data_IF_032759762779
#
_entry.id   IF_032759762779
#
_cell.length_a   1.000
_cell.length_b   1.000
_cell.length_c   1.000
_cell.angle_alpha   90.00
_cell.angle_beta   90.00
_cell.angle_gamma   90.00
#
_symmetry.space_group_name_H-M   'P 1'
#
loop_
_entity.id
_entity.type
_entity.pdbx_description
1 polymer ?
#
# COMPACT_ATOMS: atom_id res chain seq x y z
N UNK A 1 -25.30 -16.73 -24.60
CA UNK A 1 -25.27 -17.85 -25.31
C UNK A 1 -24.48 -19.12 -23.92
N UNK A 2 -25.18 -19.56 -23.61
CA UNK A 2 -25.96 -20.83 -23.54
C UNK A 2 -24.68 -21.77 -23.86
N UNK A 3 -24.08 -22.38 -22.93
CA UNK A 3 -24.51 -23.56 -23.17
C UNK A 3 -23.94 -24.96 -21.81
N UNK A 4 -24.76 -24.65 -20.90
CA UNK A 4 -24.79 -26.02 -19.96
C UNK A 4 -24.56 -27.72 -20.71
N UNK A 5 -24.08 -28.35 -20.53
CA UNK A 5 -24.29 -29.96 -21.03
C UNK A 5 -24.92 -30.85 -19.53
N UNK A 6 -25.81 -31.42 -19.72
CA UNK A 6 -26.49 -32.35 -18.67
C UNK A 6 -25.68 -33.84 -18.86
N UNK A 7 -26.14 -34.47 -17.70
CA UNK A 7 -26.53 -35.23 -17.64
C UNK A 7 -25.92 -36.74 -16.69
N UNK A 8 -26.82 -37.35 -15.69
CA UNK A 8 -27.62 -37.92 -15.08
C UNK A 8 -28.13 -38.50 -14.35
N UNK A 9 -29.09 -38.27 -13.10
CA UNK A 9 -29.62 -39.47 -12.14
C UNK A 9 -29.00 -40.67 -11.40
N UNK A 10 -29.25 -40.78 -10.33
CA UNK A 10 -30.88 -41.41 -9.96
C UNK A 10 -30.77 -41.07 -8.29
N UNK A 11 -31.70 -40.56 -7.58
CA UNK A 11 -32.45 -40.53 -6.10
C UNK A 11 -33.21 -42.19 -6.15
N UNK A 12 -32.72 -42.80 -5.07
CA UNK A 12 -34.15 -43.96 -4.03
C UNK A 12 -34.06 -43.57 -2.67
N UNK A 13 -35.00 -43.68 -2.37
CA UNK A 13 -36.21 -43.31 -0.65
C UNK A 13 -36.44 -44.54 -0.11
N UNK A 14 -36.07 -44.01 1.29
CA UNK A 14 -36.82 -45.13 2.51
C UNK A 14 -37.56 -46.28 2.00
N UNK A 15 -37.66 -47.10 2.89
CA UNK A 15 -38.62 -47.90 3.92
C UNK A 15 -38.68 -49.41 3.86
N UNK A 16 -39.05 -49.94 5.24
CA UNK A 16 -39.29 -50.56 6.45
C UNK A 16 -39.95 -52.02 6.10
N UNK A 17 -39.53 -52.29 7.62
CA UNK A 17 -40.26 -53.37 8.26
C UNK A 17 -40.55 -54.72 7.35
N UNK A 18 -40.55 -55.76 7.83
CA UNK A 18 -40.95 -56.44 9.39
C UNK A 18 -40.82 -57.44 9.72
N UNK A 19 -40.37 -57.90 11.06
CA UNK A 19 -40.75 -59.37 11.98
C UNK A 19 -42.01 -60.58 11.24
N UNK A 20 -41.86 -61.56 11.73
CA UNK A 20 -42.86 -62.17 12.31
C UNK A 20 -42.50 -62.97 13.39
N UNK A 21 -43.91 -63.08 13.96
CA UNK A 21 -44.11 -64.05 15.49
C UNK A 21 -44.18 -66.04 14.90
N UNK A 22 -43.63 -66.71 16.11
CA UNK A 22 -44.14 -67.90 17.09
C UNK A 22 -45.62 -67.93 15.73
N UNK A 23 -45.32 -69.80 16.23
CA UNK A 23 -46.26 -70.88 16.65
C UNK A 23 -45.49 -72.47 16.12
N UNK A 24 -45.16 -73.14 17.55
CA UNK A 24 -46.02 -74.40 17.42
C UNK A 24 -45.46 -75.57 16.92
N UNK A 25 -45.29 -76.70 17.92
CA UNK A 25 -45.55 -78.16 17.49
C UNK A 25 -44.40 -79.18 16.67
N UNK A 26 -43.55 -80.17 17.10
CA UNK A 26 -44.72 -81.31 18.29
C UNK A 26 -43.66 -82.71 17.92
N UNK A 27 -43.47 -83.66 18.40
CA UNK A 27 -43.11 -84.52 18.80
C UNK A 27 -41.14 -85.21 18.21
N UNK A 28 -41.00 -86.60 18.69
CA UNK A 28 -41.27 -87.43 19.67
C UNK A 28 -39.83 -88.60 19.44
N UNK A 29 -39.81 -89.08 20.87
CA UNK A 29 -38.97 -90.45 20.60
C UNK A 29 -37.16 -89.58 20.55
N UNK A 30 -36.10 -91.26 21.03
CA UNK A 30 -36.68 -92.26 22.01
C UNK A 30 -35.25 -92.11 22.24
N UNK A 31 -35.38 -93.28 24.02
CA UNK A 31 -34.08 -94.19 24.05
C UNK A 31 -32.70 -94.17 23.74
N UNK A 32 -32.10 -94.03 24.91
CA UNK A 32 -31.24 -94.78 26.02
C UNK A 32 -30.36 -95.90 25.54
N UNK A 33 -28.93 -95.85 26.02
CA UNK A 33 -28.17 -97.10 26.42
C UNK A 33 -27.52 -96.29 27.30
N UNK A 34 -27.39 -96.86 28.23
CA UNK A 34 -26.63 -97.63 29.23
C UNK A 34 -25.10 -98.03 29.02
N UNK A 35 -24.25 -97.05 29.64
CA UNK A 35 -24.07 -97.59 31.34
C UNK A 35 -22.51 -97.88 31.50
N UNK A 36 -21.80 -97.42 31.95
CA UNK A 36 -20.99 -98.22 33.28
C UNK A 36 -19.79 -97.50 33.29
N UNK A 37 -19.34 -97.54 34.55
CA UNK A 37 -18.12 -96.76 35.48
C UNK A 37 -17.07 -97.39 35.05
N UNK A 38 -16.02 -96.58 35.61
CA UNK A 38 -14.53 -97.06 35.60
C UNK A 38 -13.97 -95.74 36.55
N UNK A 39 -13.78 -95.86 37.91
CA UNK A 39 -12.81 -95.12 38.78
C UNK A 39 -11.21 -95.96 38.61
N UNK A 40 -10.32 -94.43 39.12
CA UNK A 40 -9.33 -94.81 39.03
C UNK A 40 -8.39 -93.93 37.88
N UNK A 41 -6.97 -93.06 38.33
CA UNK A 41 -6.60 -92.63 39.49
C UNK A 41 -5.96 -91.69 39.93
N UNK A 42 -5.42 -91.32 40.92
CA UNK A 42 -4.48 -90.64 41.21
C UNK A 42 -3.60 -90.35 40.63
N UNK A 43 -3.14 -88.86 39.97
CA UNK A 43 -1.54 -88.80 39.71
C UNK A 43 -1.45 -87.00 40.50
N UNK A 44 -0.87 -87.03 41.51
CA UNK A 44 -0.39 -85.37 42.33
C UNK A 44 0.49 -84.89 40.82
N UNK A 45 0.14 -83.72 40.27
CA UNK A 45 0.91 -82.94 39.68
C UNK A 45 1.45 -82.20 40.76
N UNK A 46 2.74 -81.63 40.71
CA UNK A 46 3.94 -81.10 41.79
C UNK A 46 3.33 -79.48 41.82
N UNK A 47 2.94 -78.84 42.86
CA UNK A 47 2.83 -77.28 43.07
C UNK A 47 3.75 -76.56 42.73
N UNK A 48 4.01 -75.81 41.86
CA UNK A 48 4.49 -74.87 41.37
C UNK A 48 4.44 -74.08 42.14
N UNK A 49 5.13 -73.18 42.85
CA UNK A 49 5.11 -72.02 43.87
C UNK A 49 4.66 -70.85 43.16
N UNK A 50 3.58 -69.97 43.60
CA UNK A 50 2.83 -69.09 43.66
C UNK A 50 3.14 -68.03 43.07
N UNK A 51 4.00 -67.91 41.77
CA UNK A 51 4.41 -66.88 41.34
C UNK A 51 3.80 -65.84 40.45
N UNK A 52 2.25 -66.63 40.13
CA UNK A 52 0.83 -65.58 39.58
C UNK A 52 0.52 -64.48 40.82
N UNK A 53 0.72 -64.69 42.30
CA UNK A 53 0.69 -64.11 42.64
C UNK A 53 1.32 -62.59 42.82
N UNK A 54 2.68 -62.67 42.70
CA UNK A 54 3.35 -61.47 42.72
C UNK A 54 3.55 -60.88 41.35
N UNK A 55 3.18 -61.79 40.34
CA UNK A 55 2.95 -61.02 39.56
C UNK A 55 1.52 -60.01 39.22
N UNK A 56 0.38 -60.26 39.78
CA UNK A 56 -0.85 -59.91 39.75
C UNK A 56 -0.59 -58.85 41.03
N UNK A 57 0.22 -58.56 41.78
CA UNK A 57 0.82 -57.45 42.88
C UNK A 57 1.45 -56.47 42.12
N UNK A 58 2.30 -57.05 41.16
CA UNK A 58 3.24 -56.18 40.20
C UNK A 58 2.79 -55.60 39.61
N UNK A 59 1.43 -56.17 38.53
CA UNK A 59 0.46 -55.50 37.74
C UNK A 59 -0.88 -54.50 38.48
N UNK A 60 -0.81 -54.97 39.60
CA UNK A 60 -1.90 -53.71 40.00
C UNK A 60 -1.07 -52.68 40.45
N UNK A 61 0.30 -52.97 41.14
CA UNK A 61 0.96 -51.97 41.72
C UNK A 61 1.67 -50.80 40.60
N UNK A 62 1.96 -51.54 38.95
CA UNK A 62 1.77 -50.90 38.14
C UNK A 62 0.68 -49.96 37.35
N UNK A 63 -0.50 -50.79 37.70
CA UNK A 63 -1.83 -49.82 37.32
C UNK A 63 -2.28 -49.02 38.22
N UNK A 64 -1.88 -48.78 39.44
CA UNK A 64 -1.96 -47.75 40.58
C UNK A 64 -0.56 -46.81 40.21
N UNK A 65 0.31 -47.07 39.97
CA UNK A 65 1.34 -46.17 39.69
C UNK A 65 1.13 -45.49 38.39
N UNK A 66 0.57 -45.75 37.23
CA UNK A 66 0.42 -45.38 36.12
C UNK A 66 -1.29 -44.66 35.95
N UNK A 67 -1.91 -45.00 37.15
CA UNK A 67 -2.87 -43.92 37.76
C UNK A 67 -2.64 -43.30 38.49
N UNK A 68 -2.10 -43.17 39.35
CA UNK A 68 -1.08 -42.03 40.57
C UNK A 68 -0.26 -40.96 39.50
N UNK A 69 0.52 -41.42 38.34
CA UNK A 69 1.11 -40.36 37.78
C UNK A 69 0.23 -39.85 36.71
N UNK A 70 -0.95 -40.54 36.24
CA UNK A 70 -1.52 -39.92 35.59
C UNK A 70 -2.76 -38.91 35.86
N UNK A 71 -2.90 -38.63 37.66
CA UNK A 71 -3.27 -37.18 38.17
C UNK A 71 -1.91 -36.28 38.40
N UNK A 72 -0.83 -36.45 37.60
CA UNK A 72 0.18 -35.67 37.56
C UNK A 72 0.06 -34.44 36.40
N UNK A 73 -0.88 -35.55 35.28
CA UNK A 73 -0.58 -35.13 33.82
C UNK A 73 -2.41 -34.25 33.50
N UNK A 74 -2.79 -34.06 34.89
CA UNK A 74 -4.20 -33.13 34.28
C UNK A 74 -3.70 -31.91 32.53
N UNK A 75 -4.35 -32.20 31.77
CA UNK A 75 -4.48 -31.20 30.69
C UNK A 75 -6.04 -31.07 29.93
N UNK A 76 -6.17 -29.92 29.96
CA UNK A 76 -7.90 -29.31 29.50
C UNK A 76 -7.10 -28.35 28.61
N UNK A 77 -7.98 -28.54 27.60
CA UNK A 77 -8.07 -27.86 26.27
C UNK A 77 -9.75 -27.34 25.55
N UNK A 78 -10.09 -26.14 26.06
CA UNK A 78 -11.10 -25.35 25.89
C UNK A 78 -10.88 -24.95 24.54
N UNK A 79 -12.13 -25.55 23.21
CA UNK A 79 -11.90 -24.48 22.19
C UNK A 79 -13.42 -23.71 22.14
N UNK A 80 -13.12 -22.36 21.87
CA UNK A 80 -13.96 -21.69 21.72
C UNK A 80 -13.99 -21.04 20.58
N UNK A 81 -15.57 -21.04 20.29
CA UNK A 81 -16.03 -20.09 19.02
C UNK A 81 -16.76 -18.73 19.86
N UNK A 82 -16.12 -17.79 18.59
CA UNK A 82 -16.54 -16.54 19.24
C UNK A 82 -17.89 -16.38 18.76
N UNK A 83 -18.98 -15.37 19.00
CA UNK A 83 -20.03 -14.78 18.46
C UNK A 83 -19.42 -14.07 17.19
N UNK A 84 -20.09 -14.10 16.25
CA UNK A 84 -19.84 -13.90 14.59
C UNK A 84 -20.80 -13.06 14.11
N UNK A 85 -21.34 -11.57 14.06
CA UNK A 85 -22.15 -11.45 13.31
C UNK A 85 -21.59 -10.52 11.98
N UNK A 86 -22.30 -10.79 11.09
CA UNK A 86 -22.15 -10.12 9.34
C UNK A 86 -23.10 -8.85 9.24
N UNK A 87 -22.55 -7.85 8.85
CA UNK A 87 -23.02 -6.84 8.54
C UNK A 87 -23.13 -5.79 7.56
N UNK A 88 -24.19 -5.98 6.68
CA UNK A 88 -23.85 -4.64 5.42
C UNK A 88 -23.67 -3.23 5.73
N UNK A 89 -22.04 -2.96 5.85
CA UNK A 89 -21.93 -1.27 5.45
C UNK A 89 -22.58 -0.57 4.64
N UNK A 90 -23.17 0.44 4.96
CA UNK A 90 -22.95 1.98 4.05
C UNK A 90 -23.09 2.91 4.64
N UNK A 91 -22.04 3.57 4.93
CA UNK A 91 -22.16 4.76 6.23
C UNK A 91 -21.64 5.81 5.57
N UNK A 92 -21.58 6.90 6.01
CA UNK A 92 -21.30 8.16 5.82
C UNK A 92 -20.66 8.58 7.33
N UNK A 93 -18.88 8.43 7.41
CA UNK A 93 -18.63 8.93 8.48
C UNK A 93 -17.80 9.99 8.11
N UNK A 94 -17.92 10.84 9.73
CA UNK A 94 -17.22 12.14 9.82
C UNK A 94 -15.41 12.05 10.46
N UNK A 95 -14.45 12.34 10.06
CA UNK A 95 -13.55 12.34 10.86
C UNK A 95 -12.51 13.41 11.29
N UNK A 96 -11.75 13.78 12.01
CA UNK A 96 -11.34 15.12 12.36
C UNK A 96 -9.61 14.78 12.92
N UNK A 97 -8.69 15.46 12.75
CA UNK A 97 -7.09 15.27 13.13
C UNK A 97 -7.31 15.87 14.51
N UNK A 98 -8.17 16.71 15.24
CA UNK A 98 -8.35 17.18 16.28
C UNK A 98 -9.40 17.14 16.89
N UNK A 99 -9.94 16.07 16.92
CA UNK A 99 -10.77 15.18 17.27
C UNK A 99 -10.86 14.97 18.78
N UNK A 100 -12.72 15.52 19.57
CA UNK A 100 -12.98 15.66 20.87
C UNK A 100 -13.87 13.82 20.78
N UNK A 101 -14.10 13.58 21.92
CA UNK A 101 -14.61 12.22 22.28
C UNK A 101 -15.95 12.09 21.31
N UNK A 102 -16.17 12.80 20.53
CA UNK A 102 -17.42 12.15 20.15
C UNK A 102 -17.20 12.21 18.15
N UNK A 103 -15.86 12.60 17.69
CA UNK A 103 -15.20 12.64 16.55
C UNK A 103 -14.06 11.72 15.83
N UNK A 104 -14.46 10.73 15.13
CA UNK A 104 -13.23 9.79 14.59
C UNK A 104 -11.55 10.79 14.49
N UNK A 105 -10.92 10.37 15.47
CA UNK A 105 -9.51 11.06 15.00
C UNK A 105 -9.05 10.41 13.62
N UNK A 106 -8.50 10.71 13.02
CA UNK A 106 -7.40 10.38 11.68
C UNK A 106 -6.23 11.24 11.93
N UNK A 107 -4.86 10.16 11.55
CA UNK A 107 -3.69 10.65 11.61
C UNK A 107 -3.22 11.23 10.25
N UNK A 108 -2.25 11.73 9.56
CA UNK A 108 -1.62 11.67 8.17
C UNK A 108 -0.56 11.47 8.27
N UNK A 109 -0.36 10.19 6.85
CA UNK A 109 1.40 9.75 6.70
C UNK A 109 1.13 10.76 5.06
N UNK A 110 2.41 11.39 5.42
CA UNK A 110 3.03 12.64 4.05
C UNK A 110 4.30 11.73 3.90
N UNK A 111 4.40 11.17 2.49
CA UNK A 111 5.53 10.55 1.79
C UNK A 111 5.96 11.60 0.19
N UNK A 112 6.86 12.08 0.39
CA UNK A 112 7.71 12.73 -0.83
C UNK A 112 8.14 11.83 -2.01
N UNK A 113 7.94 11.75 -3.47
CA UNK A 113 9.23 11.07 -3.57
C UNK A 113 9.25 11.88 -5.46
N UNK A 114 9.98 11.24 -6.39
CA UNK A 114 10.18 11.54 -7.70
C UNK A 114 10.45 10.05 -8.38
N UNK A 115 9.92 10.27 -9.72
CA UNK A 115 9.58 9.32 -10.59
C UNK A 115 10.57 10.38 -12.37
N UNK A 116 11.36 9.25 -13.02
CA UNK A 116 11.56 9.72 -14.05
C UNK A 116 10.90 8.72 -15.77
N UNK A 117 11.20 9.33 -16.96
CA UNK A 117 10.63 8.46 -17.36
C UNK A 117 11.45 9.01 -19.23
N UNK A 118 12.03 8.13 -19.65
CA UNK A 118 12.59 8.44 -20.92
C UNK A 118 11.78 8.27 -22.02
N UNK A 119 11.50 9.31 -22.63
CA UNK A 119 10.59 9.35 -24.30
C UNK A 119 11.66 9.31 -25.12
N UNK A 120 11.23 8.85 -26.71
CA UNK A 120 11.54 9.04 -27.83
C UNK A 120 10.95 10.02 -28.48
N UNK A 121 11.60 11.08 -29.10
CA UNK A 121 11.20 12.16 -29.79
C UNK A 121 10.92 11.91 -31.64
N UNK A 122 9.95 11.79 -31.93
CA UNK A 122 9.42 11.17 -32.73
C UNK A 122 9.20 12.05 -33.82
N UNK A 123 8.98 13.48 -33.84
CA UNK A 123 9.12 14.36 -34.79
C UNK A 123 10.36 15.25 -34.35
N UNK A 124 10.04 16.00 -35.64
CA UNK A 124 11.09 17.63 -35.44
C UNK A 124 10.66 19.04 -35.80
N UNK A 125 11.01 19.75 -35.06
CA UNK A 125 10.45 21.25 -35.53
C UNK A 125 11.42 21.83 -36.05
N UNK A 126 11.01 22.66 -36.80
CA UNK A 126 12.26 23.57 -37.61
C UNK A 126 12.77 24.70 -36.15
N UNK A 127 14.05 24.65 -36.20
CA UNK A 127 14.40 25.93 -35.36
C UNK A 127 15.17 26.77 -35.81
N UNK A 128 15.20 27.98 -35.91
CA UNK A 128 16.08 29.25 -36.43
C UNK A 128 16.56 29.93 -35.01
N UNK A 129 17.86 29.98 -35.03
CA UNK A 129 18.54 30.16 -33.90
C UNK A 129 19.35 31.31 -34.27
N UNK A 130 19.72 32.74 -33.62
CA UNK A 130 20.58 33.80 -34.37
C UNK A 130 21.75 33.80 -33.47
N UNK A 131 22.80 33.66 -34.08
CA UNK A 131 24.12 33.94 -33.31
C UNK A 131 24.49 35.05 -32.58
N UNK A 132 24.48 34.92 -30.70
CA UNK A 132 25.14 36.27 -30.28
C UNK A 132 26.27 35.98 -29.92
N UNK A 133 27.12 37.24 -29.34
CA UNK A 133 27.91 37.81 -28.91
C UNK A 133 28.21 39.05 -28.29
N UNK A 134 29.17 39.21 -27.77
CA UNK A 134 29.93 41.17 -27.60
C UNK A 134 30.55 41.46 -28.45
N UNK A 135 29.96 42.47 -28.70
CA UNK A 135 31.73 43.71 -29.21
C UNK A 135 31.63 44.59 -28.28
N UNK A 136 33.39 45.19 -28.41
CA UNK A 136 33.78 46.47 -27.97
C UNK A 136 33.31 47.67 -29.42
N UNK A 137 32.91 48.62 -29.17
CA UNK A 137 32.55 49.60 -30.50
C UNK A 137 33.52 50.53 -29.83
N UNK A 138 33.91 51.26 -30.87
CA UNK A 138 34.91 52.64 -30.54
C UNK A 138 35.14 53.37 -31.73
N UNK A 139 35.23 55.06 -30.95
CA UNK A 139 34.78 56.28 -31.68
C UNK A 139 36.78 56.72 -31.79
N UNK A 140 36.81 56.78 -33.16
CA UNK A 140 38.46 57.44 -33.59
C UNK A 140 38.35 58.29 -34.07
N UNK A 141 37.10 59.15 -34.15
CA UNK A 141 36.47 60.12 -35.20
C UNK A 141 36.65 61.51 -34.40
N UNK A 142 35.85 61.71 -33.09
CA UNK A 142 35.74 62.98 -32.84
C UNK A 142 35.90 62.88 -31.19
N UNK A 143 36.02 63.89 -30.54
CA UNK A 143 35.79 64.06 -28.78
C UNK A 143 34.28 63.96 -28.71
N UNK A 144 33.18 64.58 -29.02
CA UNK A 144 31.79 63.74 -29.60
C UNK A 144 31.44 62.95 -29.38
N UNK A 145 30.69 62.37 -28.26
CA UNK A 145 29.78 61.19 -28.11
C UNK A 145 29.06 61.01 -29.18
N UNK A 146 28.63 60.16 -29.53
CA UNK A 146 27.86 59.43 -30.75
C UNK A 146 26.70 57.96 -30.53
N UNK A 147 25.63 58.33 -30.18
CA UNK A 147 24.72 57.60 -30.02
C UNK A 147 24.64 56.26 -31.18
N UNK A 148 24.06 55.43 -30.60
CA UNK A 148 23.85 54.18 -31.79
C UNK A 148 22.39 53.66 -31.19
N UNK A 149 21.51 53.47 -32.07
CA UNK A 149 20.38 52.81 -31.91
C UNK A 149 20.37 51.67 -31.60
N UNK A 150 19.41 50.83 -30.80
CA UNK A 150 19.07 49.96 -31.25
C UNK A 150 19.31 49.51 -32.43
N UNK A 151 19.31 47.97 -32.94
CA UNK A 151 19.12 47.28 -34.04
C UNK A 151 20.27 48.11 -35.31
N UNK A 152 21.48 48.81 -34.38
CA UNK A 152 22.66 49.31 -35.18
C UNK A 152 23.23 48.40 -36.09
N UNK A 153 23.22 48.24 -37.65
CA UNK A 153 23.67 47.56 -38.34
C UNK A 153 25.96 46.77 -38.09
N UNK A 154 25.95 46.10 -38.34
CA UNK A 154 27.56 45.69 -38.17
C UNK A 154 27.87 44.95 -39.24
N UNK A 155 28.44 45.27 -39.51
CA UNK A 155 29.16 44.38 -40.94
C UNK A 155 30.33 43.87 -40.47
N UNK A 156 30.24 42.93 -39.98
CA UNK A 156 31.42 41.77 -39.84
C UNK A 156 32.61 41.61 -41.06
N UNK A 157 34.22 41.44 -40.81
CA UNK A 157 35.00 40.85 -41.91
C UNK A 157 34.29 39.55 -42.31
N UNK A 158 33.58 38.81 -41.93
CA UNK A 158 32.75 37.51 -42.31
C UNK A 158 31.67 37.99 -43.98
N UNK A 159 31.75 39.17 -43.53
CA UNK A 159 30.55 39.83 -44.69
C UNK A 159 29.08 39.75 -44.29
N UNK A 160 29.20 39.22 -43.03
CA UNK A 160 27.47 39.26 -42.25
C UNK A 160 27.12 40.41 -41.77
N UNK A 161 26.02 40.31 -41.23
CA UNK A 161 25.42 41.60 -40.39
C UNK A 161 24.85 41.24 -39.13
N UNK A 162 25.25 41.86 -38.43
CA UNK A 162 25.21 41.60 -36.71
C UNK A 162 24.47 43.21 -36.44
N UNK A 163 23.30 42.71 -35.65
CA UNK A 163 22.54 44.12 -34.92
C UNK A 163 23.02 44.46 -33.76
N UNK A 164 23.15 45.53 -32.95
CA UNK A 164 23.47 45.75 -31.35
C UNK A 164 21.79 45.66 -30.75
N UNK A 165 21.75 44.83 -29.22
CA UNK A 165 20.83 44.33 -28.56
C UNK A 165 19.93 45.43 -28.15
N UNK A 166 20.49 46.55 -27.72
CA UNK A 166 20.24 48.01 -27.36
C UNK A 166 21.15 48.99 -28.16
N UNK A 167 20.27 50.37 -27.70
CA UNK A 167 21.02 51.90 -27.70
C UNK A 167 22.02 51.64 -27.05
N UNK A 168 22.52 52.42 -27.32
CA UNK A 168 24.04 52.82 -26.87
C UNK A 168 24.42 53.78 -26.77
N UNK A 169 25.42 54.79 -26.03
CA UNK A 169 26.57 56.00 -26.04
C UNK A 169 27.88 55.59 -26.65
N UNK A 170 28.58 55.88 -27.27
CA UNK A 170 29.68 55.47 -27.83
C UNK A 170 30.84 56.64 -27.28
N UNK A 171 31.48 56.75 -26.20
CA UNK A 171 32.00 57.75 -26.02
C UNK A 171 32.92 58.32 -26.80
N UNK A 172 33.49 60.34 -26.64
CA UNK A 172 34.39 60.38 -27.68
C UNK A 172 35.94 60.35 -27.25
N UNK A 173 36.51 60.41 -28.39
CA UNK A 173 37.84 59.64 -28.32
C UNK A 173 38.74 61.07 -26.89
N UNK A 174 39.17 60.65 -26.67
CA UNK A 174 40.30 61.58 -25.20
C UNK A 174 41.66 61.08 -26.17
N UNK A 175 41.97 62.72 -26.22
CA UNK A 175 43.49 63.20 -27.08
C UNK A 175 43.76 62.03 -28.43
N UNK A 176 44.78 60.97 -28.09
CA UNK A 176 45.01 59.94 -28.94
C UNK A 176 44.29 58.83 -29.01
N UNK A 177 43.66 58.09 -27.62
CA UNK A 177 43.06 57.12 -27.29
C UNK A 177 41.20 57.18 -27.98
N UNK A 178 40.86 56.32 -28.28
CA UNK A 178 39.64 55.91 -28.89
C UNK A 178 38.37 55.90 -27.67
N UNK A 179 37.41 56.79 -28.11
CA UNK A 179 36.15 56.06 -26.88
C UNK A 179 35.77 54.63 -27.22
N UNK A 180 35.50 54.20 -26.23
CA UNK A 180 34.31 52.63 -26.28
C UNK A 180 33.22 52.16 -25.64
N UNK A 181 32.84 51.19 -25.85
CA UNK A 181 31.78 50.71 -25.25
C UNK A 181 31.19 49.37 -25.50
N UNK A 182 30.93 48.95 -24.69
CA UNK A 182 30.26 47.38 -24.86
C UNK A 182 29.12 46.87 -24.48
N UNK A 183 28.88 46.20 -25.99
CA UNK A 183 27.58 46.25 -26.25
C UNK A 183 27.11 44.61 -26.93
N UNK A 184 26.26 43.73 -26.41
CA UNK A 184 25.48 42.70 -26.76
C UNK A 184 25.51 42.48 -28.19
N UNK A 185 25.55 41.86 -29.37
CA UNK A 185 24.98 41.76 -30.37
C UNK A 185 24.10 40.53 -30.99
N UNK A 186 23.41 40.55 -31.95
CA UNK A 186 22.73 39.39 -32.50
C UNK A 186 22.56 39.28 -34.24
N UNK A 187 22.66 38.30 -34.21
CA UNK A 187 22.82 38.25 -35.84
C UNK A 187 21.26 38.30 -36.83
N UNK A 188 21.97 39.24 -37.94
CA UNK A 188 20.25 39.44 -38.79
C UNK A 188 19.38 38.77 -39.10
N UNK A 189 19.95 37.47 -39.98
CA UNK A 189 19.55 35.90 -39.70
C UNK A 189 20.24 34.66 -38.68
N UNK A 190 19.04 33.57 -38.73
CA UNK A 190 19.26 32.57 -37.86
C UNK A 190 20.66 31.41 -38.52
N UNK A 191 21.22 30.74 -38.07
CA UNK A 191 21.94 30.25 -39.14
C UNK A 191 23.38 29.76 -38.62
N UNK A 192 24.53 29.00 -39.22
CA UNK A 192 25.71 28.39 -38.47
C UNK A 192 26.67 29.04 -38.99
N UNK A 193 26.17 29.76 -40.51
CA UNK A 193 26.41 30.89 -40.72
C UNK A 193 27.21 32.09 -40.46
N UNK A 194 26.77 32.29 -39.06
CA UNK A 194 26.81 33.75 -38.31
C UNK A 194 27.48 33.13 -37.61
N UNK A 195 28.22 32.20 -36.70
CA UNK A 195 29.05 31.24 -36.04
C UNK A 195 29.84 31.80 -36.61
N UNK A 196 31.09 32.42 -35.35
CA UNK A 196 32.39 32.45 -35.67
C UNK A 196 33.45 32.77 -34.28
N UNK A 197 35.02 32.84 -34.79
CA UNK A 197 35.81 33.41 -33.68
C UNK A 197 35.84 34.78 -33.60
N UNK A 198 36.72 35.37 -33.14
CA UNK A 198 36.79 36.80 -33.23
C UNK A 198 36.44 37.69 -34.62
N UNK A 199 35.81 38.67 -34.30
CA UNK A 199 35.89 39.38 -35.93
C UNK A 199 35.87 40.64 -35.64
N UNK A 200 36.18 41.57 -36.11
CA UNK A 200 36.51 43.25 -36.53
C UNK A 200 35.12 43.50 -37.31
N UNK A 201 34.40 45.14 -37.31
CA UNK A 201 33.31 45.34 -37.95
C UNK A 201 33.67 46.49 -38.22
N UNK A 202 32.46 47.08 -39.30
CA UNK A 202 32.42 48.19 -39.42
C UNK A 202 30.95 48.88 -39.43
N UNK A 203 30.97 50.04 -39.15
CA UNK A 203 29.21 50.69 -38.58
C UNK A 203 28.52 50.52 -40.13
N UNK A 204 27.61 49.98 -40.79
CA UNK A 204 26.66 49.41 -41.96
C UNK A 204 26.02 51.34 -42.19
N UNK A 205 25.53 52.07 -41.13
CA UNK A 205 24.62 53.30 -41.52
C UNK A 205 25.41 54.26 -41.71
N UNK A 206 27.26 54.42 -41.03
CA UNK A 206 28.43 55.25 -41.58
C UNK A 206 28.70 54.94 -42.91
N UNK A 207 28.32 54.19 -43.74
CA UNK A 207 29.17 54.16 -45.02
C UNK A 207 28.76 55.56 -46.22
N UNK A 208 29.91 55.52 -46.54
CA UNK A 208 30.16 57.04 -47.67
C UNK A 208 30.04 58.27 -46.72
N UNK A 209 30.27 58.25 -45.61
CA UNK A 209 30.95 58.92 -44.55
C UNK A 209 31.92 59.05 -43.99
N UNK A 210 32.89 60.30 -43.74
CA UNK A 210 34.26 59.80 -43.07
C UNK A 210 33.89 59.24 -41.41
N UNK A 211 32.96 59.07 -41.17
CA UNK A 211 33.11 58.40 -40.18
C UNK A 211 33.26 56.94 -39.91
N UNK A 212 32.76 56.11 -41.52
CA UNK A 212 32.83 55.07 -41.94
C UNK A 212 34.43 54.21 -41.75
N UNK A 213 35.40 55.02 -41.58
CA UNK A 213 36.99 54.46 -41.64
C UNK A 213 37.27 54.58 -40.00
N UNK A 214 37.13 55.44 -39.15
CA UNK A 214 36.85 56.08 -37.73
C UNK A 214 36.28 55.39 -36.74
N UNK A 215 35.22 54.83 -37.16
CA UNK A 215 34.22 53.87 -36.47
C UNK A 215 34.50 52.63 -36.54
N UNK A 216 34.70 51.69 -35.60
CA UNK A 216 35.21 50.14 -35.69
C UNK A 216 34.40 49.54 -34.51
N UNK A 217 34.20 48.06 -34.83
CA UNK A 217 33.67 47.12 -33.39
C UNK A 217 34.97 46.21 -33.67
N UNK A 218 34.92 45.97 -32.65
CA UNK A 218 35.69 44.12 -32.17
C UNK A 218 35.29 43.25 -31.46
N UNK A 219 34.92 41.90 -31.33
CA UNK A 219 34.28 41.07 -30.96
C UNK A 219 34.62 40.73 -29.35
N UNK A 220 34.91 40.32 -28.65
CA UNK A 220 35.07 39.93 -27.18
C UNK A 220 34.48 38.79 -27.73
N UNK A 221 35.61 38.00 -27.75
CA UNK A 221 35.24 36.11 -28.01
C UNK A 221 34.08 35.66 -29.05
N UNK A 222 34.04 34.91 -29.40
CA UNK A 222 33.40 34.49 -30.20
C UNK A 222 32.31 34.76 -30.08
N UNK A 223 31.60 34.86 -31.53
CA UNK A 223 29.86 34.78 -31.99
C UNK A 223 29.07 33.55 -32.44
N UNK A 224 28.28 33.08 -31.46
CA UNK A 224 28.33 31.69 -31.52
C UNK A 224 26.19 31.39 -31.21
N UNK A 225 25.91 30.04 -31.02
CA UNK A 225 24.08 29.67 -30.96
C UNK A 225 23.69 30.26 -32.47
N UNK A 226 23.67 30.70 -33.38
CA UNK A 226 23.35 30.54 -34.78
C UNK A 226 22.85 28.93 -35.17
N UNK A 227 21.72 28.78 -35.69
CA UNK A 227 21.25 27.60 -35.66
C UNK A 227 20.34 27.69 -37.00
N UNK A 228 19.93 27.06 -38.16
CA UNK A 228 18.92 26.61 -38.86
C UNK A 228 18.87 25.49 -39.05
N UNK A 229 17.92 24.45 -38.31
CA UNK A 229 17.91 22.91 -38.47
C UNK A 229 16.34 22.16 -37.99
N UNK A 230 16.43 21.32 -38.29
CA UNK A 230 15.54 20.47 -37.22
C UNK A 230 15.80 19.75 -36.34
N UNK A 231 15.20 19.85 -35.46
CA UNK A 231 16.12 19.60 -33.90
C UNK A 231 14.21 18.60 -33.26
N UNK A 232 14.87 17.22 -32.82
CA UNK A 232 14.01 16.72 -32.11
C UNK A 232 13.29 17.12 -31.05
N UNK A 233 11.60 17.21 -31.20
CA UNK A 233 10.86 17.92 -30.03
C UNK A 233 9.83 16.32 -29.64
N UNK A 234 9.40 15.66 -28.38
CA UNK A 234 8.39 15.49 -27.60
C UNK A 234 7.54 16.00 -28.20
N UNK A 235 6.42 15.03 -28.55
CA UNK A 235 4.81 15.46 -28.82
C UNK A 235 4.29 16.15 -27.58
N UNK A 236 2.94 17.05 -27.44
CA UNK A 236 2.02 17.37 -26.67
C UNK A 236 1.77 15.61 -26.56
N UNK A 237 1.11 15.03 -27.29
CA UNK A 237 0.49 13.74 -26.73
C UNK A 237 1.23 12.60 -26.08
N UNK A 238 2.50 12.57 -26.63
CA UNK A 238 3.86 11.00 -26.20
C UNK A 238 4.17 12.60 -24.14
N UNK A 239 4.00 13.52 -24.62
CA UNK A 239 4.71 14.11 -22.98
C UNK A 239 3.40 14.16 -22.01
N UNK A 240 1.43 14.04 -22.42
CA UNK A 240 0.48 13.74 -21.69
C UNK A 240 0.81 12.28 -21.60
N UNK A 241 0.63 11.34 -22.46
CA UNK A 241 0.89 10.09 -22.27
C UNK A 241 1.91 9.52 -21.00
N UNK A 242 3.47 10.11 -20.97
CA UNK A 242 4.43 9.83 -20.38
C UNK A 242 4.56 10.79 -18.72
N UNK A 243 3.65 11.38 -19.01
CA UNK A 243 2.94 12.35 -17.55
C UNK A 243 1.93 11.51 -17.19
N UNK A 244 1.24 10.94 -17.54
CA UNK A 244 -0.02 9.99 -17.31
C UNK A 244 0.29 8.53 -16.24
N UNK A 245 1.94 8.25 -17.12
CA UNK A 245 2.06 7.13 -17.02
C UNK A 245 3.15 7.21 -15.78
N UNK A 246 3.97 8.32 -15.53
CA UNK A 246 4.71 8.98 -14.36
C UNK A 246 3.97 8.64 -13.11
N UNK A 247 2.57 9.75 -13.58
CA UNK A 247 1.64 9.83 -12.06
C UNK A 247 1.24 8.05 -11.33
N UNK A 248 1.08 7.58 -12.29
CA UNK A 248 0.74 6.18 -11.61
C UNK A 248 1.86 5.16 -11.14
N UNK A 249 2.92 5.35 -11.79
CA UNK A 249 3.79 4.63 -11.92
C UNK A 249 4.30 5.12 -10.04
N UNK A 250 4.38 6.74 -9.75
CA UNK A 250 5.31 7.79 -8.71
C UNK A 250 3.84 7.07 -7.86
N UNK A 251 2.19 7.06 -8.02
CA UNK A 251 1.36 6.65 -7.03
C UNK A 251 1.70 5.60 -6.12
N UNK A 252 1.85 4.78 -7.48
CA UNK A 252 1.94 3.22 -6.94
C UNK A 252 3.40 3.15 -5.78
N UNK A 253 4.44 3.64 -6.41
CA UNK A 253 5.45 3.69 -5.68
C UNK A 253 5.68 4.55 -4.18
N UNK A 254 4.91 5.62 -4.10
CA UNK A 254 4.74 6.42 -2.97
C UNK A 254 3.61 5.58 -1.93
N UNK A 255 2.56 4.87 -2.73
CA UNK A 255 1.80 3.77 -1.79
C UNK A 255 2.33 2.96 -1.10
N UNK A 256 3.09 2.25 -1.42
CA UNK A 256 3.97 1.40 -0.90
C UNK A 256 5.15 1.49 -0.05
N UNK A 257 5.99 2.89 -0.31
CA UNK A 257 6.39 3.27 1.06
C UNK A 257 5.14 3.81 2.24
N UNK A 258 4.31 4.18 1.71
CA UNK A 258 3.24 4.69 2.89
C UNK A 258 2.63 3.51 3.71
N UNK A 259 2.62 1.91 2.98
CA UNK A 259 2.28 1.34 3.40
C UNK A 259 2.96 0.48 4.56
N UNK A 260 4.44 0.72 4.29
CA UNK A 260 6.03 -0.03 4.61
C UNK A 260 6.00 1.07 6.12
N UNK A 261 5.49 2.53 5.90
CA UNK A 261 5.58 2.94 7.41
C UNK A 261 4.41 3.10 8.18
N UNK A 262 3.44 1.98 8.04
CA UNK A 262 1.89 2.87 8.71
C UNK A 262 2.23 1.80 10.45
N UNK A 263 2.08 2.73 11.12
CA UNK A 263 2.39 1.97 12.48
C UNK A 263 1.08 0.80 13.01
N UNK A 264 1.83 -0.22 13.89
CA UNK A 264 0.52 -1.32 14.32
C UNK A 264 -0.80 -0.93 14.53
N UNK A 265 -1.61 -0.73 14.47
CA UNK A 265 -3.30 -0.32 14.67
C UNK A 265 -4.11 0.26 13.87
N UNK A 266 -3.35 0.75 12.83
CA UNK A 266 -3.64 1.54 11.74
C UNK A 266 -4.00 0.94 10.67
N UNK A 267 -5.27 1.70 9.89
CA UNK A 267 -5.46 1.06 8.44
C UNK A 267 -5.24 2.64 7.40
N UNK A 268 -4.82 2.28 6.68
CA UNK A 268 -5.25 3.26 5.29
C UNK A 268 -5.68 2.60 4.01
N UNK A 269 -6.68 3.04 3.81
CA UNK A 269 -7.64 2.53 2.82
C UNK A 269 -7.14 3.27 1.24
N UNK A 270 -7.53 2.53 0.19
CA UNK A 270 -6.43 2.47 -1.04
C UNK A 270 -6.95 4.27 -1.60
N UNK A 271 -8.05 4.17 -1.35
CA UNK A 271 -8.65 5.78 -1.85
C UNK A 271 -8.89 6.68 -0.67
N UNK A 272 -8.24 6.78 0.78
CA UNK A 272 -8.45 7.38 1.64
C UNK A 272 -6.48 7.81 1.51
N UNK A 273 -5.95 8.08 -0.02
CA UNK A 273 -4.72 8.77 -0.28
C UNK A 273 -5.21 9.86 -1.12
N UNK A 274 -4.25 10.80 -1.47
CA UNK A 274 -4.22 12.10 -2.28
C UNK A 274 -2.88 11.93 -2.71
N UNK A 275 -2.54 12.35 -4.09
CA UNK A 275 -1.38 13.01 -4.98
C UNK A 275 -1.31 13.89 -5.66
N UNK A 276 -0.34 15.03 -4.59
CA UNK A 276 -0.11 15.83 -5.88
C UNK A 276 1.18 15.89 -5.75
N UNK A 277 0.88 16.54 -7.15
CA UNK A 277 2.06 16.45 -8.65
C UNK A 277 2.94 17.74 -8.97
N UNK A 278 3.69 17.88 -9.00
CA UNK A 278 4.84 19.19 -9.61
C UNK A 278 5.50 18.61 -10.54
N UNK A 279 5.34 19.23 -11.68
CA UNK A 279 5.87 18.68 -13.30
C UNK A 279 7.26 19.13 -13.05
N UNK A 280 8.64 18.53 -13.23
CA UNK A 280 9.57 18.49 -13.04
C UNK A 280 10.09 19.01 -14.61
N UNK A 281 11.17 19.77 -14.46
CA UNK A 281 12.10 19.97 -16.10
C UNK A 281 11.93 19.23 -17.07
N UNK A 282 11.96 18.98 -17.81
CA UNK A 282 11.99 18.56 -18.91
C UNK A 282 13.24 18.79 -19.35
N UNK A 283 14.13 17.42 -19.61
CA UNK A 283 15.63 17.92 -20.52
C UNK A 283 15.51 16.97 -21.45
N UNK A 284 15.84 17.68 -22.74
CA UNK A 284 15.84 17.28 -24.10
C UNK A 284 17.60 16.85 -24.36
N UNK A 285 18.07 15.44 -24.64
CA UNK A 285 19.62 15.10 -24.84
C UNK A 285 19.24 14.45 -26.53
N UNK A 286 19.93 14.83 -27.20
CA UNK A 286 19.42 14.10 -28.78
C UNK A 286 18.27 14.43 -28.99
N UNK A 287 17.63 12.75 -29.48
CA UNK A 287 16.14 12.25 -29.74
C UNK A 287 15.33 11.75 -28.49
N UNK A 288 15.87 12.31 -27.43
CA UNK A 288 15.50 11.47 -25.88
C UNK A 288 15.25 12.83 -25.54
N UNK A 289 14.13 12.94 -24.74
CA UNK A 289 13.52 13.52 -23.81
C UNK A 289 13.04 12.85 -22.33
N UNK A 290 13.66 13.20 -21.21
CA UNK A 290 13.65 13.17 -19.98
C UNK A 290 12.39 13.53 -19.34
N UNK A 291 11.59 13.21 -18.69
CA UNK A 291 10.29 13.95 -18.40
C UNK A 291 10.38 13.50 -16.83
N UNK A 292 10.18 14.10 -15.80
CA UNK A 292 10.01 13.99 -14.57
C UNK A 292 9.17 14.42 -14.12
N UNK A 293 8.80 13.99 -12.85
CA UNK A 293 7.52 14.22 -11.92
C UNK A 293 7.88 13.78 -10.68
N UNK A 294 7.64 15.26 -9.59
CA UNK A 294 7.92 14.97 -8.39
C UNK A 294 6.63 15.29 -7.71
N UNK A 295 6.20 14.66 -6.59
CA UNK A 295 4.78 14.66 -6.15
C UNK A 295 4.93 14.33 -4.54
N UNK A 296 4.05 15.03 -3.78
CA UNK A 296 3.62 14.22 -2.28
C UNK A 296 1.96 13.53 -2.04
N UNK A 297 2.76 12.09 -1.35
CA UNK A 297 1.68 11.47 -1.10
C UNK A 297 1.09 11.77 0.29
N UNK A 298 -0.29 12.10 0.21
CA UNK A 298 -0.73 12.21 1.15
C UNK A 298 -2.10 11.09 1.81
N UNK A 299 -1.70 10.19 2.98
CA UNK A 299 -2.72 9.67 3.23
C UNK A 299 -3.54 9.83 4.71
N UNK A 300 -5.00 9.87 4.98
CA UNK A 300 -5.49 9.74 6.24
C UNK A 300 -5.51 8.15 6.83
N UNK A 301 -4.48 8.13 7.98
CA UNK A 301 -5.15 6.90 8.73
C UNK A 301 -5.61 7.08 9.84
N UNK A 302 -6.78 5.98 10.13
CA UNK A 302 -7.33 5.66 11.28
C UNK A 302 -7.27 4.41 12.15
N UNK A 303 -7.24 4.55 13.12
CA UNK A 303 -7.20 3.66 14.60
C UNK A 303 -8.04 3.06 14.12
N UNK A 304 -7.82 1.61 14.10
CA UNK A 304 -8.86 0.37 13.89
C UNK A 304 -9.57 0.24 14.90
N UNK A 305 -9.18 0.31 16.07
CA UNK A 305 -10.07 0.23 17.62
C UNK A 305 -11.61 1.71 17.66
N UNK A 306 -10.53 2.41 17.51
CA UNK A 306 -11.57 3.32 17.30
C UNK A 306 -12.28 3.76 16.25
N UNK A 307 -11.90 3.24 15.51
CA UNK A 307 -12.95 3.33 13.84
C UNK A 307 -14.02 1.73 14.01
N UNK A 308 -13.73 0.74 14.09
CA UNK A 308 -14.37 -0.07 14.87
C UNK A 308 -15.40 0.06 16.23
N UNK A 309 -14.93 0.87 16.70
CA UNK A 309 -15.80 1.02 17.93
C UNK A 309 -16.64 2.57 17.43
N UNK A 310 -16.59 3.39 16.28
CA UNK A 310 -17.17 3.85 16.08
C UNK A 310 -18.76 3.64 15.12
N UNK A 311 -17.98 2.51 14.16
CA UNK A 311 -18.84 2.19 13.06
C UNK A 311 -19.65 0.73 14.36
N UNK A 312 -19.58 0.49 15.26
CA UNK A 312 -20.27 0.06 16.22
C UNK A 312 -21.93 0.65 16.63
N UNK A 313 -21.27 2.23 17.21
CA UNK A 313 -22.21 3.08 17.92
C UNK A 313 -22.94 3.56 17.02
N UNK A 314 -22.89 3.60 15.53
CA UNK A 314 -23.33 3.90 14.54
C UNK A 314 -24.61 3.21 14.06
N UNK A 315 -24.29 1.17 14.03
CA UNK A 315 -25.02 0.44 13.77
C UNK A 315 -25.49 -0.42 14.30
N UNK A 316 -24.92 -0.29 15.81
CA UNK A 316 -25.88 -1.21 16.28
C UNK A 316 -26.31 -0.53 17.65
N UNK A 317 -28.03 -1.21 17.49
CA UNK A 317 -28.99 -0.52 18.76
C UNK A 317 -29.22 -0.57 19.93
N UNK A 318 -27.74 -1.71 20.34
CA UNK A 318 -28.12 -1.90 22.24
C UNK A 318 -26.68 -2.08 22.26
N UNK A 319 -25.48 -1.20 21.20
CA UNK A 319 -23.83 -0.68 21.73
C UNK A 319 -23.55 -0.65 23.36
N UNK A 320 -23.29 -1.41 24.07
CA UNK A 320 -22.81 -1.14 25.24
C UNK A 320 -21.47 -1.48 26.00
N UNK A 321 -20.93 -0.56 24.48
CA UNK A 321 -19.57 -0.45 24.78
C UNK A 321 -18.58 -1.53 24.97
N UNK A 322 -19.25 -3.12 24.58
CA UNK A 322 -18.61 -4.17 24.38
C UNK A 322 -17.60 -4.53 23.46
N UNK A 323 -16.33 -5.08 23.85
CA UNK A 323 -15.05 -4.92 23.13
C UNK A 323 -15.97 -5.59 21.54
N UNK A 324 -14.76 -5.56 20.77
CA UNK A 324 -15.33 -5.81 19.02
C UNK A 324 -14.24 -5.74 18.45
N UNK A 325 -14.21 -6.57 17.70
CA UNK A 325 -13.38 -6.86 16.73
C UNK A 325 -13.94 -6.95 15.19
N UNK A 326 -13.49 -6.01 14.23
CA UNK A 326 -13.52 -6.44 12.86
C UNK A 326 -12.62 -6.60 11.82
N UNK A 327 -12.45 -8.09 11.78
CA UNK A 327 -10.56 -8.47 10.91
C UNK A 327 -10.31 -8.08 9.77
N UNK A 328 -11.56 -7.95 8.96
CA UNK A 328 -11.68 -7.49 7.64
C UNK A 328 -12.23 -5.68 7.33
N UNK A 329 -11.74 -5.20 8.20
CA UNK A 329 -11.90 -3.42 8.17
C UNK A 329 -10.79 -3.62 6.72
N UNK A 330 -9.55 -3.68 6.66
CA UNK A 330 -9.22 -3.51 5.54
C UNK A 330 -9.63 -4.12 4.27
N UNK A 331 -10.47 -5.20 4.23
CA UNK A 331 -11.09 -4.63 2.77
C UNK A 331 -12.47 -4.25 2.58
N UNK A 332 -13.41 -3.06 3.49
CA UNK A 332 -13.79 -2.35 3.20
C UNK A 332 -13.34 -1.55 2.30
N UNK A 333 -14.71 -1.12 1.82
CA UNK A 333 -14.24 0.13 0.27
C UNK A 333 -14.69 1.56 1.02
N UNK A 334 -13.95 2.26 1.12
CA UNK A 334 -13.78 3.85 1.28
C UNK A 334 -13.58 4.61 -0.11
N UNK A 335 -14.94 5.39 0.38
CA UNK A 335 -14.62 6.38 -0.62
C UNK A 335 -14.97 7.84 -0.43
N UNK A 336 -14.59 9.06 -0.70
CA UNK A 336 -14.56 10.21 -0.23
C UNK A 336 -15.17 11.36 -1.39
N UNK A 337 -16.09 11.89 -1.69
CA UNK A 337 -16.77 12.47 -1.96
C UNK A 337 -15.80 13.98 -2.18
N UNK A 338 -15.27 14.51 -3.17
CA UNK A 338 -14.77 15.73 -3.58
C UNK A 338 -13.58 15.83 -3.22
N UNK A 339 -12.69 14.51 -3.19
CA UNK A 339 -11.44 14.51 -3.65
C UNK A 339 -10.61 15.91 -3.88
N UNK A 340 -11.05 16.06 -5.14
CA UNK A 340 -10.62 17.29 -6.28
C UNK A 340 -11.05 19.08 -5.30
N UNK A 341 -11.89 18.86 -3.94
CA UNK A 341 -11.66 19.98 -3.85
C UNK A 341 -11.05 20.38 -2.47
N UNK A 342 -10.28 18.61 -2.11
CA UNK A 342 -8.87 19.08 -0.77
C UNK A 342 -8.11 19.73 -1.53
N UNK A 343 -7.57 19.68 -2.75
CA UNK A 343 -6.82 20.60 -3.69
C UNK A 343 -6.80 22.46 -4.00
N UNK A 344 -7.87 22.67 -3.17
CA UNK A 344 -8.10 24.29 -2.86
C UNK A 344 -7.88 25.13 -2.20
N UNK A 345 -7.67 24.02 -1.15
CA UNK A 345 -6.98 24.14 0.34
C UNK A 345 -5.43 24.57 0.49
N UNK A 346 -4.93 25.49 0.57
CA UNK A 346 -3.62 25.83 0.08
C UNK A 346 -2.31 25.00 0.55
N UNK A 347 -2.58 23.63 1.25
CA UNK A 347 -1.50 22.54 1.25
C UNK A 347 -2.55 21.53 1.95
N UNK A 348 -2.69 20.08 1.24
CA UNK A 348 -3.26 18.83 1.92
C UNK A 348 -3.28 19.04 3.36
N UNK A 349 -1.98 18.97 3.53
CA UNK A 349 -1.50 18.97 5.02
C UNK A 349 -2.56 19.23 5.93
N UNK A 350 -2.95 20.48 5.59
CA UNK A 350 -3.75 21.35 6.64
C UNK A 350 -5.15 21.28 6.77
N UNK A 351 -5.68 20.01 6.39
CA UNK A 351 -7.06 19.01 5.85
C UNK A 351 -7.22 18.95 8.07
N UNK A 352 -8.57 19.84 7.94
CA UNK A 352 -8.72 19.32 9.23
C UNK A 352 -9.82 18.41 9.57
N UNK A 353 -10.89 17.65 9.28
CA UNK A 353 -11.94 17.36 8.53
C UNK A 353 -12.42 16.75 7.49
N UNK A 354 -12.65 15.68 7.51
CA UNK A 354 -12.89 14.82 6.18
C UNK A 354 -14.20 14.16 6.02
N UNK A 355 -15.07 13.76 5.38
CA UNK A 355 -16.24 12.97 5.50
C UNK A 355 -16.20 11.53 4.23
N UNK A 356 -16.17 10.85 4.59
CA UNK A 356 -16.08 9.71 3.69
C UNK A 356 -17.28 8.66 3.69
N UNK A 357 -17.41 7.64 2.77
CA UNK A 357 -17.91 6.74 2.78
C UNK A 357 -17.52 5.27 3.20
N UNK A 358 -18.35 4.09 3.81
CA UNK A 358 -17.54 3.06 4.29
C UNK A 358 -18.62 2.32 3.57
N UNK A 359 -18.17 1.19 2.82
CA UNK A 359 -18.87 0.38 2.46
C UNK A 359 -18.54 -0.95 2.44
N UNK A 360 -19.38 -2.32 2.59
CA UNK A 360 -18.89 -3.47 2.50
C UNK A 360 -19.87 -4.35 3.26
N UNK A 361 -19.04 -5.72 3.56
CA UNK A 361 -19.92 -6.70 4.71
C UNK A 361 -18.95 -6.46 6.11
N UNK A 362 -19.11 -5.95 6.76
CA UNK A 362 -18.11 -6.09 8.09
C UNK A 362 -18.99 -7.40 9.12
N UNK A 363 -17.23 -8.10 8.84
CA UNK A 363 -17.79 -9.43 9.81
C UNK A 363 -17.05 -8.95 11.64
N UNK A 364 -18.17 -8.20 12.30
CA UNK A 364 -18.02 -8.30 13.59
C UNK A 364 -17.92 -9.53 14.72
N UNK A 365 -17.07 -9.66 15.30
CA UNK A 365 -16.23 -10.74 16.00
C UNK A 365 -16.13 -10.08 17.73
N UNK A 366 -17.29 -10.73 18.59
CA UNK A 366 -17.26 -10.28 19.89
C UNK A 366 -15.50 -11.03 20.76
N UNK A 367 -15.13 -10.65 20.70
CA UNK A 367 -13.66 -11.38 21.50
C UNK A 367 -13.71 -11.99 22.72
N UNK A 368 -12.95 -13.27 22.96
CA UNK A 368 -13.15 -14.15 24.27
C UNK A 368 -11.79 -13.07 25.04
N UNK A 369 -12.10 -13.18 25.96
CA UNK A 369 -11.32 -12.56 27.22
C UNK A 369 -10.24 -14.22 27.66
N UNK A 370 -9.89 -14.65 27.18
CA UNK A 370 -9.07 -15.73 27.05
C UNK A 370 -8.41 -16.26 28.85
N UNK A 371 -8.50 -15.00 29.40
CA UNK A 371 -7.47 -15.11 30.71
C UNK A 371 -8.44 -14.97 31.89
N UNK A 372 -9.64 -14.48 31.68
CA UNK A 372 -11.02 -14.60 32.90
C UNK A 372 -11.66 -16.08 32.54
N UNK A 373 -11.95 -16.52 31.40
CA UNK A 373 -12.48 -18.03 30.95
C UNK A 373 -11.31 -19.00 31.81
N UNK A 374 -10.41 -18.68 31.76
CA UNK A 374 -9.35 -20.04 32.22
C UNK A 374 -9.61 -19.57 33.97
N UNK A 375 -9.31 -18.25 34.51
CA UNK A 375 -9.71 -18.31 35.76
C UNK A 375 -10.98 -18.76 35.83
N UNK A 376 -12.04 -18.52 36.08
CA UNK A 376 -13.45 -18.85 35.93
C UNK A 376 -13.58 -20.27 35.89
N UNK A 377 -12.82 -21.13 35.40
CA UNK A 377 -12.93 -22.44 35.00
C UNK A 377 -12.00 -23.47 35.80
N UNK A 378 -11.17 -22.75 36.50
CA UNK A 378 -9.90 -23.37 37.49
C UNK A 378 -10.83 -24.05 38.98
N UNK A 379 -10.32 -25.09 38.90
CA UNK A 379 -11.04 -26.63 40.31
C UNK A 379 -12.80 -26.46 39.67
N UNK A 380 -13.17 -25.95 38.72
CA UNK A 380 -15.15 -25.97 38.95
C UNK A 380 -14.91 -27.89 38.16
N UNK A 381 -15.96 -28.42 37.97
CA UNK A 381 -16.80 -29.68 37.35
C UNK A 381 -16.88 -29.27 36.52
N UNK A 382 -16.86 -30.25 35.74
CA UNK A 382 -17.07 -30.24 34.26
C UNK A 382 -18.48 -30.34 33.70
N UNK A 383 -19.29 -30.65 34.24
CA UNK A 383 -20.74 -30.37 34.53
C UNK A 383 -21.36 -28.63 34.59
N UNK A 384 -20.49 -28.00 35.35
CA UNK A 384 -20.71 -26.51 35.77
C UNK A 384 -20.23 -25.74 34.39
N UNK A 385 -19.55 -26.14 33.35
CA UNK A 385 -19.13 -25.87 32.63
C UNK A 385 -20.14 -25.25 31.42
N UNK A 386 -21.54 -25.52 31.23
CA UNK A 386 -22.18 -24.97 30.40
C UNK A 386 -22.70 -23.97 30.94
N UNK A 387 -22.50 -23.82 32.61
CA UNK A 387 -23.09 -22.82 33.00
C UNK A 387 -22.18 -21.50 33.29
N UNK A 388 -20.83 -21.95 32.84
CA UNK A 388 -19.74 -20.91 33.60
C UNK A 388 -19.99 -20.11 32.15
N UNK A 389 -20.18 -20.87 30.38
CA UNK A 389 -20.12 -20.08 29.67
C UNK A 389 -21.17 -19.45 29.62
N UNK A 390 -22.38 -19.77 30.28
CA UNK A 390 -23.81 -18.78 29.87
C UNK A 390 -23.49 -17.57 30.73
N UNK A 391 -21.91 -17.21 31.09
CA UNK A 391 -21.88 -15.59 31.58
C UNK A 391 -20.78 -14.99 30.82
N UNK A 392 -20.56 -15.54 29.61
CA UNK A 392 -19.55 -15.24 28.40
C UNK A 392 -20.94 -15.23 27.10
N UNK A 393 -21.61 -13.93 27.18
CA UNK A 393 -22.28 -13.69 25.96
C UNK A 393 -21.58 -13.52 24.28
N UNK A 394 -20.12 -13.26 24.76
CA UNK A 394 -19.53 -13.06 23.77
C UNK A 394 -19.18 -14.60 22.94
N UNK A 395 -19.37 -15.34 23.57
CA UNK A 395 -18.77 -16.95 23.31
C UNK A 395 -20.79 -17.48 22.42
N UNK A 396 -20.38 -17.98 21.07
CA UNK A 396 -21.29 -18.84 20.27
C UNK A 396 -21.46 -20.34 20.66
N UNK A 397 -20.59 -21.28 20.74
CA UNK A 397 -20.28 -22.43 20.91
C UNK A 397 -19.05 -22.62 21.76
N UNK A 398 -18.45 -23.26 22.91
CA UNK A 398 -16.89 -23.99 23.18
C UNK A 398 -17.40 -25.49 23.86
N UNK A 399 -15.86 -26.17 22.87
CA UNK A 399 -16.13 -27.51 23.09
C UNK A 399 -14.81 -27.84 24.42
N UNK A 400 -15.28 -28.94 25.05
CA UNK A 400 -13.92 -28.81 26.72
C UNK A 400 -13.31 -30.75 26.14
N UNK A 401 -11.91 -30.71 25.65
CA UNK A 401 -11.68 -31.93 26.04
C UNK A 401 -10.68 -32.07 27.07
N UNK A 402 -10.86 -33.18 28.06
CA UNK A 402 -10.21 -33.05 29.44
C UNK A 402 -9.04 -34.67 28.89
N UNK A 403 -7.81 -34.42 29.14
CA UNK A 403 -7.18 -35.36 29.13
C UNK A 403 -6.40 -35.55 30.71
N UNK A 404 -6.42 -37.07 31.07
CA UNK A 404 -7.15 -38.09 31.13
C UNK A 404 -8.57 -37.99 31.26
N UNK A 405 -9.22 -38.75 30.18
CA UNK A 405 -11.07 -38.63 29.26
C UNK A 405 -11.73 -38.64 31.27
N UNK A 406 -11.29 -39.46 32.29
CA UNK A 406 -11.77 -39.82 33.45
C UNK A 406 -11.99 -39.12 34.80
N UNK A 407 -11.31 -37.93 34.35
CA UNK A 407 -11.23 -36.42 34.99
C UNK A 407 -12.68 -35.72 34.87
N UNK A 408 -13.43 -35.52 36.40
CA UNK A 408 -14.28 -34.92 36.18
C UNK A 408 -14.36 -33.57 36.17
N UNK A 409 -13.07 -32.84 36.72
CA UNK A 409 -12.75 -31.25 36.69
C UNK A 409 -11.92 -31.00 36.40
N UNK A 410 -11.95 -29.44 35.86
CA UNK A 410 -10.23 -28.85 35.64
C UNK A 410 -9.50 -28.32 36.37
N UNK A 411 -8.61 -28.33 36.20
CA UNK A 411 -6.97 -28.11 36.74
C UNK A 411 -7.18 -27.26 38.06
N UNK A 412 -6.48 -27.29 38.80
CA UNK A 412 -6.50 -25.86 39.56
C UNK A 412 -5.14 -24.63 39.54
N UNK A 413 -4.37 -25.58 38.19
CA UNK A 413 -3.71 -24.45 37.86
C UNK A 413 -3.99 -23.94 36.25
N UNK A 414 -3.40 -22.38 36.14
CA UNK A 414 -4.05 -22.16 34.99
C UNK A 414 -3.39 -22.39 33.85
N UNK A 415 -2.29 -22.93 34.00
CA UNK A 415 -0.76 -23.56 33.21
C UNK A 415 -1.23 -24.71 32.28
N UNK A 416 -2.32 -25.18 33.06
CA UNK A 416 -2.75 -26.75 32.73
C UNK A 416 -4.12 -27.07 31.85
N UNK A 417 -4.48 -25.53 31.81
CA UNK A 417 -5.88 -25.45 30.54
C UNK A 417 -5.39 -24.69 30.12
N UNK A 418 -5.60 -24.87 28.52
CA UNK A 418 -5.06 -24.28 27.47
C UNK A 418 -6.61 -23.90 26.57
N UNK A 419 -6.49 -22.43 26.38
CA UNK A 419 -7.97 -21.88 25.44
C UNK A 419 -7.48 -22.14 24.06
N UNK A 420 -8.31 -22.27 22.81
CA UNK A 420 -8.04 -22.18 21.73
C UNK A 420 -9.10 -21.30 21.02
N UNK A 421 -9.21 -20.03 20.69
CA UNK A 421 -10.08 -19.38 20.07
C UNK A 421 -10.06 -19.53 18.18
N UNK A 422 -10.98 -20.08 18.14
CA UNK A 422 -11.21 -20.01 17.06
C UNK A 422 -11.75 -19.20 16.04
N UNK A 423 -11.31 -18.12 15.79
CA UNK A 423 -11.32 -16.45 14.90
C UNK A 423 -11.76 -16.99 13.60
N UNK A 424 -12.63 -17.00 13.04
CA UNK A 424 -13.08 -17.71 12.01
C UNK A 424 -12.50 -17.11 10.66
#
# INVERSE_FOLDING_TARGET
MQKNLLQDMIRIKRASKPEPDRALDSDAESKALSGSSFQRDETETPKQPRRYKLWLVAVISLVFFIFALSYMFLKVTVTVNPKVRNMALHENLSASKDASSDTLPFELIIISGEESKVVQDTKTKDVIEKAKGTVLIYNNFSSVPQRLDIDTRLEGSNGKIYKTVKQIVVPGMRSSAPGSVEVGIYAAAGGEEYNSGPLDFTIFGFKGTPKYSKFYARSKGSIAGGFIGQVPVITDIDKLAGMNDLKIALQAKLLKKATDQIPSGFVLFRDAVFLDTEDGAATSEGNKSSLNLKGTLYGFLFDVKKLTKKIAEDNLEDYDDTAIDIPNIRDLTFTMDNKDNLFFADNPADVKNINFNLSGTAKIIYPVDENNLKADLLGKRKKDFKQILAQYPNIDSADVVISPFWKMSFPDKIKDIKVVVNYP
#
